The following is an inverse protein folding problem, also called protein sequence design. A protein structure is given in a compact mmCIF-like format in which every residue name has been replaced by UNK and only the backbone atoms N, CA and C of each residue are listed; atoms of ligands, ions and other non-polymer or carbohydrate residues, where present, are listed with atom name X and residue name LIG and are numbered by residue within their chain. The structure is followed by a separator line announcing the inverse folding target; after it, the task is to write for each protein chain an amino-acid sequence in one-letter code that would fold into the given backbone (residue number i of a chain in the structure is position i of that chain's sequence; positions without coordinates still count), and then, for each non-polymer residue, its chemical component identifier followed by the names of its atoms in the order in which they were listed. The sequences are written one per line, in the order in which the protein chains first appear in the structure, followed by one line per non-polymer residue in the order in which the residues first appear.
data_IF_698040405792
#
_entry.id   IF_698040405792
#
_cell.length_a   1.000
_cell.length_b   1.000
_cell.length_c   1.000
_cell.angle_alpha   90.00
_cell.angle_beta   90.00
_cell.angle_gamma   90.00
#
_symmetry.space_group_name_H-M   'P 1'
#
loop_
_entity.id
_entity.type
_entity.pdbx_description
1 polymer ?
#
# COMPACT_ATOMS: atom_id res chain seq x y z
N UNK A 1 -53.45 -19.57 32.28
CA UNK A 1 -51.89 -18.72 32.18
C UNK A 1 -52.36 -18.32 31.24
N UNK A 2 -52.94 -17.28 30.62
CA UNK A 2 -53.45 -16.81 29.16
C UNK A 2 -52.27 -15.67 28.81
N UNK A 3 -52.02 -15.97 27.68
CA UNK A 3 -50.83 -15.49 27.12
C UNK A 3 -51.90 -14.15 26.50
N UNK A 4 -51.38 -12.95 26.64
CA UNK A 4 -52.26 -11.64 26.06
C UNK A 4 -51.15 -11.38 24.81
N UNK A 5 -51.81 -11.81 23.98
CA UNK A 5 -51.26 -11.45 22.24
C UNK A 5 -51.16 -9.52 22.09
N UNK A 6 -50.40 -9.52 21.70
CA UNK A 6 -50.01 -7.89 21.57
C UNK A 6 -50.57 -7.39 20.80
N UNK A 7 -51.47 -6.07 20.55
CA UNK A 7 -52.40 -5.41 19.67
C UNK A 7 -51.25 -5.41 18.74
N UNK A 8 -52.12 -5.26 17.23
CA UNK A 8 -51.87 -5.30 16.03
C UNK A 8 -51.33 -3.77 15.50
N UNK A 9 -51.42 -2.97 16.76
CA UNK A 9 -51.37 -1.73 16.16
C UNK A 9 -50.80 -0.70 16.64
N UNK A 10 -49.87 -0.88 17.26
CA UNK A 10 -48.85 0.07 17.91
C UNK A 10 -48.04 1.05 17.66
N UNK A 11 -48.26 2.44 17.50
CA UNK A 11 -47.12 3.10 16.72
C UNK A 11 -45.89 3.40 16.99
N UNK A 12 -45.10 3.13 16.37
CA UNK A 12 -43.41 2.81 16.74
C UNK A 12 -42.94 4.16 16.91
N UNK A 13 -41.83 4.64 17.76
CA UNK A 13 -41.34 5.59 17.97
C UNK A 13 -40.81 6.76 17.33
N UNK A 14 -40.81 5.82 16.10
CA UNK A 14 -40.23 6.93 14.51
C UNK A 14 -41.55 7.43 14.11
N UNK A 15 -42.75 6.62 14.33
CA UNK A 15 -44.25 7.25 14.25
C UNK A 15 -44.38 8.42 14.58
N UNK A 16 -44.50 8.43 16.27
CA UNK A 16 -44.01 9.20 16.76
C UNK A 16 -43.57 10.60 16.93
N UNK A 17 -42.21 9.95 16.48
CA UNK A 17 -41.17 11.47 15.73
C UNK A 17 -41.35 12.24 14.86
N UNK A 18 -41.83 11.59 13.76
CA UNK A 18 -42.49 11.62 12.78
C UNK A 18 -43.68 12.34 11.84
N UNK A 19 -44.68 12.18 12.93
CA UNK A 19 -46.39 12.14 12.67
C UNK A 19 -46.76 13.89 13.03
N UNK A 20 -47.70 13.65 12.42
CA UNK A 20 -48.15 14.77 12.12
C UNK A 20 -49.10 15.90 13.35
N UNK A 21 -48.67 14.85 14.26
CA UNK A 21 -49.88 15.00 15.35
C UNK A 21 -49.44 15.66 16.29
N UNK A 22 -49.13 17.07 16.33
CA UNK A 22 -48.69 17.81 17.70
C UNK A 22 -46.83 17.14 17.54
N UNK A 23 -46.20 18.38 18.07
CA UNK A 23 -44.78 18.55 17.97
C UNK A 23 -43.71 17.17 16.96
N UNK A 24 -44.01 16.53 16.18
CA UNK A 24 -43.15 16.30 15.62
C UNK A 24 -42.41 16.74 14.49
N UNK A 25 -41.39 16.26 13.88
CA UNK A 25 -40.91 16.83 12.31
C UNK A 25 -41.87 15.63 11.44
N UNK A 26 -41.60 16.60 10.49
CA UNK A 26 -42.37 15.98 9.44
C UNK A 26 -41.66 15.00 8.36
N UNK A 27 -42.36 13.67 8.00
CA UNK A 27 -41.40 13.11 7.29
C UNK A 27 -40.17 13.40 6.48
N UNK A 28 -40.96 14.67 5.38
CA UNK A 28 -40.06 15.10 4.62
C UNK A 28 -38.78 16.07 5.34
N UNK A 29 -38.97 16.53 6.16
CA UNK A 29 -38.23 17.43 7.20
C UNK A 29 -37.39 16.77 7.39
N UNK A 30 -37.55 15.15 8.26
CA UNK A 30 -36.68 13.93 8.13
C UNK A 30 -35.48 13.92 7.35
N UNK A 31 -36.10 13.27 6.40
CA UNK A 31 -36.05 12.63 5.21
C UNK A 31 -34.37 13.91 4.60
N UNK A 32 -35.60 15.26 4.35
CA UNK A 32 -34.15 16.52 3.78
C UNK A 32 -33.13 16.63 5.20
N UNK A 33 -33.37 16.80 6.17
CA UNK A 33 -32.30 17.17 7.24
C UNK A 33 -31.35 15.86 7.05
N UNK A 34 -31.73 14.75 6.75
CA UNK A 34 -30.73 13.59 7.51
C UNK A 34 -29.75 13.65 5.78
N UNK A 35 -30.49 13.89 4.36
CA UNK A 35 -29.80 14.41 3.57
C UNK A 35 -28.79 15.39 3.26
N UNK A 36 -29.09 16.12 3.62
CA UNK A 36 -28.28 17.92 4.11
C UNK A 36 -27.15 17.02 5.08
N UNK A 37 -27.33 16.62 5.88
CA UNK A 37 -25.83 16.19 6.93
C UNK A 37 -25.32 15.78 6.30
N UNK A 38 -25.81 14.43 5.59
CA UNK A 38 -24.73 13.20 4.81
C UNK A 38 -23.79 14.45 3.49
N UNK A 39 -24.73 14.74 2.98
CA UNK A 39 -24.14 16.08 1.84
C UNK A 39 -22.80 16.64 2.87
N UNK A 40 -23.44 17.58 3.62
CA UNK A 40 -22.77 18.60 4.25
C UNK A 40 -21.02 17.37 4.78
N UNK A 41 -21.80 16.55 5.21
CA UNK A 41 -20.43 15.45 6.05
C UNK A 41 -19.83 14.63 4.29
N UNK A 42 -20.29 14.84 3.38
CA UNK A 42 -19.72 14.12 2.03
C UNK A 42 -18.62 15.27 1.62
N UNK A 43 -18.87 16.20 1.17
CA UNK A 43 -18.45 17.62 1.34
C UNK A 43 -17.12 18.42 2.16
N UNK A 44 -17.25 18.32 3.41
CA UNK A 44 -16.62 19.06 4.53
C UNK A 44 -15.81 18.13 5.08
N UNK A 45 -15.81 16.64 5.29
CA UNK A 45 -15.24 15.26 5.57
C UNK A 45 -14.10 15.12 4.76
N UNK A 46 -13.28 15.97 3.60
CA UNK A 46 -12.21 15.34 3.29
C UNK A 46 -10.78 16.50 3.99
N UNK A 47 -11.94 17.33 4.83
CA UNK A 47 -10.85 18.78 5.54
C UNK A 47 -10.43 17.90 6.95
N UNK A 48 -11.06 17.34 7.60
CA UNK A 48 -10.95 16.38 8.78
C UNK A 48 -9.94 14.81 8.78
N UNK A 49 -10.38 14.89 7.13
CA UNK A 49 -9.77 13.21 7.12
C UNK A 49 -8.34 13.06 6.77
N UNK A 50 -8.01 14.84 6.22
CA UNK A 50 -6.28 15.11 5.66
C UNK A 50 -5.92 15.48 6.68
N UNK A 51 -6.39 16.15 7.88
CA UNK A 51 -5.93 16.14 8.97
C UNK A 51 -5.16 15.35 10.03
N UNK A 52 -6.46 14.18 10.16
CA UNK A 52 -5.97 13.09 10.73
C UNK A 52 -4.69 12.16 9.92
N UNK A 53 -4.70 12.00 9.32
CA UNK A 53 -3.44 11.35 8.19
C UNK A 53 -2.54 12.32 8.08
N UNK A 54 -2.32 13.26 8.24
CA UNK A 54 -1.19 13.80 8.43
C UNK A 54 -0.66 14.17 9.73
N UNK A 55 -1.15 13.81 10.72
CA UNK A 55 -1.34 13.92 12.28
C UNK A 55 -0.55 12.50 12.50
N UNK A 56 -0.83 11.47 11.86
CA UNK A 56 0.13 10.00 12.00
C UNK A 56 1.27 9.94 11.41
N UNK A 57 1.19 10.80 10.02
CA UNK A 57 3.01 10.72 9.27
C UNK A 57 3.64 11.24 10.17
N UNK A 58 3.33 12.16 10.91
CA UNK A 58 4.23 13.28 11.71
C UNK A 58 4.68 12.95 12.88
N UNK A 59 3.83 12.00 13.43
CA UNK A 59 4.10 11.26 14.35
C UNK A 59 5.22 9.60 14.17
N UNK A 60 4.41 9.24 13.04
CA UNK A 60 5.69 8.00 12.23
C UNK A 60 7.14 8.62 11.63
N UNK A 61 7.11 9.61 11.38
CA UNK A 61 8.54 10.52 11.09
C UNK A 61 9.13 10.36 12.73
N UNK A 62 9.55 9.25 13.58
CA UNK A 62 10.55 9.07 14.35
C UNK A 62 12.33 9.37 13.66
N UNK A 63 13.11 9.77 14.73
CA UNK A 63 14.53 9.92 14.76
C UNK A 63 14.79 9.02 13.31
N UNK A 64 14.64 8.02 13.08
CA UNK A 64 14.91 6.87 12.60
C UNK A 64 15.11 7.33 10.97
N UNK A 65 14.24 8.14 10.02
CA UNK A 65 13.85 8.71 9.26
C UNK A 65 14.80 9.89 8.77
N UNK A 66 15.87 9.83 8.48
CA UNK A 66 17.13 10.54 8.03
C UNK A 66 16.89 10.72 6.53
N UNK A 67 15.83 11.27 5.38
CA UNK A 67 15.49 11.29 4.34
C UNK A 67 14.26 11.98 4.15
N UNK A 68 14.23 13.03 3.23
CA UNK A 68 13.30 13.83 2.68
C UNK A 68 12.44 12.95 2.48
N UNK A 69 11.01 12.47 2.03
CA UNK A 69 9.86 11.69 1.09
C UNK A 69 10.02 12.09 -0.18
N UNK A 70 10.28 11.22 -1.29
CA UNK A 70 10.49 11.97 -2.55
C UNK A 70 9.11 11.90 -3.71
N UNK A 71 8.64 12.55 -4.46
CA UNK A 71 7.43 12.05 -4.98
C UNK A 71 7.12 10.95 -5.79
N UNK A 72 6.16 10.24 -6.29
CA UNK A 72 5.78 9.34 -7.33
C UNK A 72 6.25 9.43 -8.54
N UNK A 73 7.19 8.29 -8.90
CA UNK A 73 7.30 8.66 -10.56
C UNK A 73 6.84 7.72 -11.63
N UNK A 74 6.60 7.41 -12.59
CA UNK A 74 6.97 6.31 -13.84
C UNK A 74 7.95 6.34 -14.74
N UNK A 75 9.06 7.42 -14.43
CA UNK A 75 10.33 7.35 -15.11
C UNK A 75 10.70 6.11 -15.23
N UNK A 76 11.27 5.18 -16.42
CA UNK A 76 12.20 3.85 -16.49
C UNK A 76 13.43 4.09 -15.94
N UNK A 77 13.65 4.63 -14.60
CA UNK A 77 14.63 5.17 -13.83
C UNK A 77 14.21 5.01 -12.38
N UNK A 78 15.61 4.50 -11.87
CA UNK A 78 15.88 4.58 -10.09
C UNK A 78 15.86 6.09 -10.00
N UNK A 79 14.28 6.72 -8.49
CA UNK A 79 14.54 8.08 -8.24
C UNK A 79 14.91 7.98 -7.26
N UNK A 80 16.01 8.56 -5.87
CA UNK A 80 16.28 8.47 -4.84
C UNK A 80 16.17 9.82 -4.32
N UNK A 81 16.19 9.81 -3.01
CA UNK A 81 15.70 11.51 -2.29
C UNK A 81 17.61 11.59 -2.31
N UNK A 82 17.70 12.96 -1.87
CA UNK A 82 19.18 14.19 -2.25
C UNK A 82 20.41 13.47 -1.22
N UNK A 83 21.64 13.08 -2.05
CA UNK A 83 22.66 12.56 -1.56
C UNK A 83 22.85 11.23 -1.58
N UNK A 84 21.80 10.70 -2.16
CA UNK A 84 22.00 8.97 -2.67
C UNK A 84 22.35 8.49 -3.50
N UNK A 85 22.83 7.75 -3.74
CA UNK A 85 22.92 7.18 -5.50
C UNK A 85 22.98 5.49 -5.48
N UNK A 86 22.77 5.12 -6.42
CA UNK A 86 22.29 3.32 -6.85
C UNK A 86 23.84 3.44 -7.96
N UNK A 87 23.99 1.65 -7.95
CA UNK A 87 24.65 1.18 -9.58
C UNK A 87 24.34 -0.08 -9.71
N UNK A 88 24.25 -0.38 -10.32
CA UNK A 88 23.78 -2.17 -10.92
C UNK A 88 25.03 -3.17 -10.18
N UNK A 89 24.65 -3.79 -9.46
CA UNK A 89 25.89 -4.76 -8.68
C UNK A 89 25.77 -6.58 -9.85
N UNK A 90 24.99 -7.11 -10.14
CA UNK A 90 24.60 -7.89 -11.33
C UNK A 90 23.42 -8.00 -12.25
N UNK A 91 23.32 -8.43 -12.93
CA UNK A 91 22.33 -8.26 -13.68
C UNK A 91 21.79 -9.90 -14.51
N UNK A 92 20.43 -10.07 -15.13
CA UNK A 92 20.51 -11.32 -15.54
C UNK A 92 21.01 -11.68 -17.29
N UNK A 93 21.93 -13.08 -17.16
CA UNK A 93 23.03 -13.60 -17.54
C UNK A 93 24.33 -12.85 -17.66
N UNK A 94 24.59 -12.28 -16.18
CA UNK A 94 25.87 -12.14 -16.39
C UNK A 94 26.64 -14.04 -16.23
N UNK A 95 27.73 -13.90 -16.61
CA UNK A 95 28.81 -15.09 -16.53
C UNK A 95 29.15 -15.10 -14.92
N UNK A 96 29.41 -16.35 -14.14
CA UNK A 96 29.26 -16.15 -12.70
C UNK A 96 31.03 -16.81 -12.63
N UNK A 97 31.35 -17.22 -13.82
CA UNK A 97 32.90 -18.23 -13.31
C UNK A 97 33.91 -17.46 -14.68
N UNK A 98 34.91 -17.63 -14.67
CA UNK A 98 36.30 -17.02 -15.53
C UNK A 98 36.04 -17.76 -16.81
N UNK A 99 35.80 -17.00 -17.69
CA UNK A 99 35.49 -17.52 -18.99
C UNK A 99 34.13 -17.87 -19.33
N UNK A 100 33.50 -17.76 -18.87
CA UNK A 100 31.73 -18.21 -18.86
C UNK A 100 31.11 -17.45 -19.76
N UNK A 101 30.25 -17.54 -20.75
CA UNK A 101 29.43 -17.31 -21.62
C UNK A 101 29.34 -16.15 -21.19
N UNK A 102 29.56 -15.02 -22.44
CA UNK A 102 29.12 -13.83 -22.05
C UNK A 102 27.53 -13.86 -22.13
N UNK A 103 26.75 -12.65 -21.88
CA UNK A 103 25.43 -12.40 -22.41
C UNK A 103 24.79 -12.02 -23.62
N UNK A 104 24.00 -12.76 -24.27
CA UNK A 104 23.77 -12.48 -25.41
C UNK A 104 22.10 -11.87 -25.93
N UNK A 105 22.44 -10.70 -25.81
CA UNK A 105 21.47 -9.66 -25.69
C UNK A 105 20.06 -9.97 -27.25
N UNK A 106 20.47 -11.02 -28.00
CA UNK A 106 19.66 -11.21 -29.23
C UNK A 106 19.11 -12.30 -29.03
N UNK A 107 18.95 -12.94 -27.43
CA UNK A 107 18.52 -14.17 -27.49
C UNK A 107 18.87 -15.78 -27.72
N UNK A 108 19.96 -15.50 -28.21
CA UNK A 108 19.85 -16.98 -28.36
C UNK A 108 21.01 -17.95 -27.83
N UNK A 109 21.14 -17.39 -27.00
CA UNK A 109 22.24 -17.81 -25.91
C UNK A 109 21.63 -19.15 -25.46
N UNK A 110 21.88 -20.63 -25.54
CA UNK A 110 21.91 -21.76 -24.67
C UNK A 110 21.26 -21.98 -23.83
N UNK A 111 20.67 -22.63 -23.29
CA UNK A 111 20.40 -23.24 -21.98
C UNK A 111 21.37 -23.46 -20.94
N UNK A 112 22.62 -24.12 -21.29
CA UNK A 112 23.68 -24.52 -21.18
C UNK A 112 24.49 -23.26 -20.60
N UNK A 113 24.23 -22.69 -21.09
CA UNK A 113 25.07 -20.99 -21.28
C UNK A 113 24.59 -20.40 -20.22
N UNK A 114 22.69 -20.60 -19.72
CA UNK A 114 22.32 -19.82 -18.68
C UNK A 114 22.64 -20.87 -17.57
N UNK A 115 22.88 -22.13 -17.52
CA UNK A 115 23.18 -22.59 -16.03
C UNK A 115 24.51 -22.31 -15.41
N UNK A 116 25.34 -21.58 -15.99
CA UNK A 116 26.56 -20.58 -15.22
C UNK A 116 26.09 -19.41 -15.53
N UNK A 117 25.14 -18.60 -15.69
CA UNK A 117 24.62 -17.34 -15.65
C UNK A 117 23.77 -17.20 -14.57
N UNK A 118 23.71 -16.07 -13.92
CA UNK A 118 23.00 -15.40 -13.05
C UNK A 118 21.89 -15.51 -13.89
N UNK A 119 20.83 -16.07 -13.02
CA UNK A 119 19.27 -16.42 -13.49
C UNK A 119 18.42 -14.83 -13.71
N UNK A 120 17.30 -15.30 -14.27
CA UNK A 120 16.34 -14.36 -14.66
C UNK A 120 15.56 -13.76 -13.38
N UNK A 121 14.95 -12.60 -13.30
CA UNK A 121 13.89 -12.35 -12.52
C UNK A 121 14.29 -12.57 -10.83
N UNK A 122 15.07 -12.18 -10.77
CA UNK A 122 16.03 -11.70 -9.20
C UNK A 122 14.83 -11.59 -8.26
N UNK A 123 15.22 -11.97 -7.14
CA UNK A 123 13.53 -11.84 -6.34
C UNK A 123 14.18 -11.74 -4.45
N UNK A 124 13.81 -12.42 -3.98
CA UNK A 124 14.38 -12.67 -2.64
C UNK A 124 15.70 -12.99 -2.20
N UNK A 125 16.64 -12.41 -1.57
CA UNK A 125 18.06 -12.11 -1.15
C UNK A 125 18.45 -12.61 0.20
N UNK A 126 19.73 -12.73 0.51
CA UNK A 126 20.54 -12.15 1.73
C UNK A 126 21.42 -12.36 1.38
N UNK A 127 22.06 -11.25 2.30
CA UNK A 127 24.26 -11.30 2.42
C UNK A 127 24.16 -11.94 3.57
N UNK A 128 25.39 -12.80 3.29
CA UNK A 128 26.25 -13.45 4.90
C UNK A 128 27.91 -12.85 4.70
N UNK A 129 28.08 -12.20 5.74
CA UNK A 129 29.53 -11.64 5.81
C UNK A 129 30.15 -12.64 5.80
N UNK A 130 32.05 -12.84 5.41
CA UNK A 130 32.26 -13.18 5.44
C UNK A 130 33.86 -13.75 6.23
N UNK A 131 33.77 -14.76 7.11
CA UNK A 131 34.28 -14.71 8.60
C UNK A 131 35.85 -14.31 8.34
N UNK A 132 36.15 -13.53 9.20
CA UNK A 132 37.57 -12.93 9.07
C UNK A 132 37.83 -12.24 8.13
N UNK A 133 37.06 -11.75 6.94
CA UNK A 133 36.90 -10.57 6.04
C UNK A 133 35.88 -9.28 6.08
N UNK A 134 36.45 -8.40 6.57
CA UNK A 134 35.68 -7.16 6.75
C UNK A 134 35.38 -6.42 5.20
N UNK A 135 35.34 -7.21 4.24
CA UNK A 135 35.51 -6.58 2.54
C UNK A 135 34.98 -7.81 2.03
N UNK A 136 34.42 -8.90 2.67
CA UNK A 136 34.02 -9.67 1.64
C UNK A 136 32.71 -10.36 2.00
N UNK A 137 31.53 -10.25 1.17
CA UNK A 137 30.17 -11.16 1.89
C UNK A 137 29.86 -12.09 0.33
N UNK A 138 29.01 -13.23 0.98
CA UNK A 138 28.19 -13.84 -0.39
C UNK A 138 26.84 -13.63 -0.33
N UNK A 139 26.35 -13.51 -1.43
CA UNK A 139 24.95 -13.41 -1.67
C UNK A 139 24.30 -14.50 -2.20
N UNK A 140 22.91 -14.88 -1.64
CA UNK A 140 22.49 -16.08 -2.28
C UNK A 140 21.12 -14.94 -2.64
N UNK A 141 20.67 -14.91 -3.46
CA UNK A 141 19.59 -14.52 -4.69
C UNK A 141 19.05 -15.51 -5.15
N UNK A 142 17.85 -15.56 -5.47
CA UNK A 142 16.38 -16.43 -5.38
C UNK A 142 16.54 -15.78 -7.16
N UNK A 143 16.19 -16.70 -8.13
CA UNK A 143 15.69 -16.27 -9.73
C UNK A 143 13.99 -16.84 -9.36
N UNK A 144 13.01 -16.34 -10.07
CA UNK A 144 11.33 -17.01 -9.61
C UNK A 144 11.32 -17.80 -10.91
N UNK A 145 11.47 -16.82 -12.03
CA UNK A 145 10.92 -17.30 -13.46
C UNK A 145 11.46 -16.98 -14.82
#
# INVERSE_FOLDING_TARGET
MMMKLLEENQTTDLENLVGTDKVGLTRRGFISAGALCGAAMFLGGNLLSRTVLANSVSAASGTLLGFQSIPAATADSISLPQGYTSSVLISWGHPLQAGGPAFDPSGKGTAQAQEVQFGDNNDGMCLFPMPGHKDRALMAINNEY
#
